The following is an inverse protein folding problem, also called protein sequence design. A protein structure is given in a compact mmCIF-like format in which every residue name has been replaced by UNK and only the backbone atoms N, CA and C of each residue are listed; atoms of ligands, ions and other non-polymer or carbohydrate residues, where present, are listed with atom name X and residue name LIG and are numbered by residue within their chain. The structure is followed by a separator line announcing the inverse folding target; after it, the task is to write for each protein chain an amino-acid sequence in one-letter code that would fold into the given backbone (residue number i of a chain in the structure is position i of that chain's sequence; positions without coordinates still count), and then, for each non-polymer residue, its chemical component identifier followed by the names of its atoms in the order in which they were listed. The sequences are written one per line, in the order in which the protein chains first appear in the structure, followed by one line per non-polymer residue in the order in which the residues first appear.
data_IF_775846561106
#
_entry.id   IF_775846561106
#
_cell.length_a   1.000
_cell.length_b   1.000
_cell.length_c   1.000
_cell.angle_alpha   90.00
_cell.angle_beta   90.00
_cell.angle_gamma   90.00
#
_symmetry.space_group_name_H-M   'P 1'
#
loop_
_entity.id
_entity.type
_entity.pdbx_description
1 polymer ?
#
# COMPACT_ATOMS: atom_id res chain seq x y z
N UNK A 1 27.92 10.81 -4.00
CA UNK A 1 26.72 10.60 -4.53
C UNK A 1 26.24 9.97 -5.99
N UNK A 2 26.15 8.64 -5.84
CA UNK A 2 25.46 8.17 -6.80
C UNK A 2 24.10 8.71 -7.06
N UNK A 3 24.17 9.23 -8.70
CA UNK A 3 22.61 9.34 -9.57
C UNK A 3 22.16 8.78 -9.69
N UNK A 4 21.43 7.37 -9.01
CA UNK A 4 20.73 6.36 -9.73
C UNK A 4 19.53 6.82 -10.32
N UNK A 5 19.03 6.67 -11.62
CA UNK A 5 18.17 6.89 -12.99
C UNK A 5 17.18 7.16 -12.35
N UNK A 6 16.34 8.19 -12.08
CA UNK A 6 15.14 8.06 -11.75
C UNK A 6 13.79 7.77 -12.91
N UNK A 7 12.72 7.44 -11.51
CA UNK A 7 11.77 6.85 -12.36
C UNK A 7 11.36 5.65 -11.82
N UNK A 8 10.59 4.70 -12.60
CA UNK A 8 10.85 3.36 -12.83
C UNK A 8 11.42 2.27 -13.33
N UNK A 9 12.68 2.94 -13.64
CA UNK A 9 14.08 1.78 -13.96
C UNK A 9 13.95 0.51 -13.06
N UNK A 10 14.50 -0.56 -13.71
CA UNK A 10 14.76 -1.78 -12.99
C UNK A 10 15.97 -1.55 -12.46
N UNK A 11 16.87 -0.37 -12.51
CA UNK A 11 18.47 -0.21 -11.86
C UNK A 11 18.12 0.54 -10.64
N UNK A 12 17.01 0.72 -10.33
CA UNK A 12 17.35 2.04 -9.34
C UNK A 12 17.36 1.12 -7.24
N UNK A 13 17.99 1.19 -6.88
CA UNK A 13 18.39 0.74 -5.50
C UNK A 13 17.13 1.16 -4.79
N UNK A 14 16.35 2.19 -5.11
CA UNK A 14 14.44 2.70 -4.49
C UNK A 14 13.86 1.33 -4.33
N UNK A 15 13.21 0.86 -2.95
CA UNK A 15 12.35 -0.43 -2.94
C UNK A 15 11.08 0.39 -4.05
N UNK A 16 10.53 -1.14 -4.52
CA UNK A 16 9.22 -0.48 -5.36
C UNK A 16 8.07 -1.10 -4.62
N UNK A 17 6.82 -0.47 -4.48
CA UNK A 17 5.69 -0.16 -3.78
C UNK A 17 4.53 -0.32 -4.57
N UNK A 18 4.04 -1.23 -4.49
CA UNK A 18 2.42 -1.14 -5.04
C UNK A 18 1.26 -0.34 -4.22
N UNK A 19 0.84 0.18 -4.33
CA UNK A 19 -0.40 0.92 -3.16
C UNK A 19 -1.53 0.95 -4.16
N UNK A 20 -2.74 0.56 -2.85
CA UNK A 20 -4.14 0.94 -3.53
C UNK A 20 -4.84 1.14 -2.57
N UNK A 21 -6.10 2.11 -2.94
CA UNK A 21 -6.72 2.96 -1.79
C UNK A 21 -7.99 2.80 -2.31
N UNK A 22 -9.24 2.17 -1.20
CA UNK A 22 -10.59 1.96 -1.57
C UNK A 22 -11.44 3.50 -1.10
N UNK A 23 -12.08 3.86 -2.01
CA UNK A 23 -12.86 5.31 -1.99
C UNK A 23 -14.37 5.05 -1.39
N UNK A 24 -14.75 5.59 -0.60
CA UNK A 24 -16.58 6.17 -0.65
C UNK A 24 -16.63 6.64 -1.86
N UNK A 25 -18.52 6.47 -1.80
CA UNK A 25 -18.80 7.35 -2.85
C UNK A 25 -18.52 8.62 -3.09
N UNK A 26 -18.68 9.27 -1.53
CA UNK A 26 -18.23 10.80 -1.47
C UNK A 26 -16.66 11.27 -1.66
N UNK A 27 -15.76 10.39 -1.91
CA UNK A 27 -14.54 10.28 -2.39
C UNK A 27 -13.40 10.42 -1.47
N UNK A 28 -13.84 9.72 -0.05
CA UNK A 28 -13.08 9.86 1.06
C UNK A 28 -12.64 8.22 0.76
N UNK A 29 -11.05 8.41 1.60
CA UNK A 29 -10.87 7.00 2.09
C UNK A 29 -11.24 5.78 3.13
N UNK A 30 -11.02 5.32 2.64
CA UNK A 30 -12.50 3.84 3.66
C UNK A 30 -10.94 3.21 4.09
N UNK A 31 -10.39 2.67 2.83
CA UNK A 31 -9.06 1.45 3.20
C UNK A 31 -8.03 2.07 2.31
N UNK A 32 -6.67 1.35 2.77
CA UNK A 32 -5.65 1.19 1.61
C UNK A 32 -4.72 0.34 1.90
N UNK A 33 -3.79 -0.23 0.95
CA UNK A 33 -3.08 -1.55 1.43
C UNK A 33 -2.04 -1.05 0.15
N UNK A 34 -0.86 -1.72 0.60
CA UNK A 34 0.63 -1.39 0.18
C UNK A 34 0.95 -2.58 0.03
N UNK A 35 1.71 -2.99 -0.94
CA UNK A 35 2.60 -4.44 -0.69
C UNK A 35 4.25 -4.18 -1.39
N UNK A 36 5.33 -4.62 -0.81
CA UNK A 36 6.51 -4.14 -1.45
C UNK A 36 6.65 -5.55 -2.57
N UNK A 37 7.16 -4.82 -3.62
CA UNK A 37 7.48 -5.87 -5.03
C UNK A 37 8.84 -5.78 -5.51
N UNK A 38 8.83 -6.93 -6.01
CA UNK A 38 10.38 -7.28 -6.58
C UNK A 38 10.57 -6.03 -8.32
N UNK A 39 9.24 -6.11 -9.43
CA UNK A 39 9.71 -5.25 -10.30
C UNK A 39 7.89 -4.83 -10.43
N UNK A 40 7.98 -4.14 -11.60
CA UNK A 40 6.56 -3.35 -11.97
C UNK A 40 5.72 -4.57 -12.60
N UNK A 41 5.96 -5.78 -13.05
CA UNK A 41 5.12 -6.99 -14.01
C UNK A 41 3.72 -6.92 -13.38
N UNK A 42 3.38 -7.67 -14.28
CA UNK A 42 1.71 -7.53 -13.55
C UNK A 42 1.54 -9.03 -12.89
N UNK A 43 2.98 -9.66 -12.70
CA UNK A 43 3.04 -11.20 -12.32
C UNK A 43 3.53 -10.64 -10.44
N UNK A 44 3.98 -9.70 -10.36
CA UNK A 44 4.41 -8.72 -9.00
C UNK A 44 2.90 -8.32 -8.10
N UNK A 45 2.27 -7.34 -9.19
CA UNK A 45 1.16 -6.70 -9.09
C UNK A 45 -0.28 -7.36 -8.76
N UNK A 46 -0.25 -8.79 -9.15
CA UNK A 46 -1.46 -9.33 -9.09
C UNK A 46 -1.67 -9.85 -7.73
N UNK A 47 -1.20 -10.15 -7.19
CA UNK A 47 -1.52 -10.56 -5.22
C UNK A 47 -2.52 -9.05 -4.67
N UNK A 48 -1.97 -8.38 -4.96
CA UNK A 48 -2.26 -6.98 -4.45
C UNK A 48 -3.95 -7.13 -4.95
N UNK A 49 -4.20 -7.37 -5.98
CA UNK A 49 -5.27 -7.37 -6.70
C UNK A 49 -6.09 -8.27 -6.07
N UNK A 50 -5.75 -9.98 -5.97
CA UNK A 50 -6.61 -11.00 -5.62
C UNK A 50 -6.76 -10.94 -4.03
N UNK A 51 -5.57 -10.49 -3.09
CA UNK A 51 -6.09 -10.55 -2.04
C UNK A 51 -7.24 -9.42 -1.83
N UNK A 52 -7.35 -8.53 -2.27
CA UNK A 52 -7.70 -6.99 -1.67
C UNK A 52 -9.03 -6.97 -2.56
N UNK A 53 -9.29 -6.77 -3.52
CA UNK A 53 -9.72 -6.42 -5.13
C UNK A 53 -10.88 -6.83 -5.18
N UNK A 54 -12.22 -6.46 -5.30
CA UNK A 54 -13.03 -7.31 -6.04
C UNK A 54 -13.09 -7.31 -7.44
N UNK A 55 -13.36 -8.19 -8.13
CA UNK A 55 -13.92 -8.75 -9.29
C UNK A 55 -14.83 -7.63 -9.89
N UNK A 56 -15.60 -7.08 -9.18
CA UNK A 56 -16.87 -6.67 -9.29
C UNK A 56 -16.53 -5.04 -8.97
N UNK A 57 -15.64 -4.48 -8.59
CA UNK A 57 -15.00 -3.27 -8.09
C UNK A 57 -14.23 -2.36 -9.65
N UNK A 58 -14.78 -1.06 -9.26
CA UNK A 58 -14.42 -0.11 -10.20
C UNK A 58 -13.40 0.23 -9.79
N UNK A 59 -12.25 0.25 -11.21
CA UNK A 59 -11.07 0.00 -10.62
C UNK A 59 -10.28 1.06 -11.86
N UNK A 60 -9.86 2.46 -10.96
CA UNK A 60 -9.15 3.21 -11.75
C UNK A 60 -7.68 3.38 -11.34
N UNK A 61 -6.93 3.10 -12.46
CA UNK A 61 -5.17 3.13 -12.40
C UNK A 61 -4.68 3.80 -13.27
N UNK A 62 -3.23 4.25 -13.28
CA UNK A 62 -2.26 4.48 -14.18
C UNK A 62 -2.37 3.44 -15.45
N UNK A 63 -1.35 4.49 -16.64
CA UNK A 63 -1.49 3.77 -17.96
C UNK A 63 -0.42 2.72 -17.82
N UNK A 64 0.04 2.38 -16.58
CA UNK A 64 1.32 1.37 -16.94
C UNK A 64 0.82 0.17 -17.43
N UNK A 65 1.39 -0.69 -18.28
CA UNK A 65 1.34 -1.37 -19.14
C UNK A 65 1.20 -2.52 -18.44
N UNK A 66 1.73 -3.07 -17.49
CA UNK A 66 1.46 -4.70 -16.70
C UNK A 66 -0.28 -4.17 -16.11
N UNK A 67 -0.88 -3.46 -15.86
CA UNK A 67 -2.50 -3.02 -15.78
C UNK A 67 -2.92 -3.41 -16.99
N UNK A 68 -2.34 -3.95 -18.05
CA UNK A 68 -3.18 -4.02 -19.23
C UNK A 68 -3.56 -5.65 -19.16
N UNK A 69 -2.43 -6.99 -18.70
CA UNK A 69 -2.96 -7.87 -18.60
C UNK A 69 -3.68 -8.39 -17.26
N UNK A 70 -3.67 -7.84 -15.95
CA UNK A 70 -4.59 -7.44 -15.23
C UNK A 70 -6.05 -7.21 -15.62
N UNK A 71 -6.18 -6.27 -16.65
CA UNK A 71 -7.65 -5.87 -17.13
C UNK A 71 -8.50 -7.21 -17.66
N UNK A 72 -7.88 -7.85 -18.03
CA UNK A 72 -8.42 -9.06 -18.44
C UNK A 72 -9.08 -10.13 -17.93
N UNK A 73 -9.10 -9.92 -16.32
CA UNK A 73 -9.62 -10.51 -15.45
C UNK A 73 -10.16 -9.28 -14.36
N UNK A 74 -10.35 -8.00 -14.40
CA UNK A 74 -10.46 -6.98 -13.96
C UNK A 74 -11.63 -5.77 -14.59
N UNK A 75 -13.39 -6.44 -15.55
CA UNK A 75 -13.52 -6.12 -16.29
C UNK A 75 -14.19 -4.19 -16.02
N UNK A 76 -14.25 -4.11 -15.09
CA UNK A 76 -14.40 -2.96 -14.69
C UNK A 76 -12.66 -1.74 -14.87
N UNK A 77 -11.71 -2.32 -14.44
CA UNK A 77 -10.77 -1.64 -14.56
C UNK A 77 -10.68 -0.51 -15.92
N UNK A 78 -10.43 0.52 -15.41
CA UNK A 78 -10.02 1.84 -16.55
C UNK A 78 -8.48 2.27 -15.84
N UNK A 79 -8.15 2.83 -17.27
CA UNK A 79 -6.64 3.46 -17.77
C UNK A 79 -6.61 4.65 -17.58
N UNK A 80 -6.12 5.61 -16.64
CA UNK A 80 -6.37 6.88 -16.96
C UNK A 80 -4.99 7.23 -17.12
N UNK A 81 -4.33 8.59 -17.77
CA UNK A 81 -2.90 9.39 -18.01
C UNK A 81 -3.40 9.94 -16.25
N UNK A 82 -2.33 9.63 -15.63
CA UNK A 82 -1.91 10.47 -14.53
C UNK A 82 -1.41 11.70 -14.33
N UNK A 83 -2.52 12.32 -13.39
CA UNK A 83 -2.69 13.70 -13.31
C UNK A 83 -3.03 13.91 -11.75
N UNK A 84 -1.88 13.84 -10.91
CA UNK A 84 -1.49 13.54 -9.17
C UNK A 84 -2.72 14.51 -8.99
N UNK A 85 -2.65 16.00 -9.05
CA UNK A 85 -3.82 16.74 -9.01
C UNK A 85 -5.08 16.55 -8.74
N UNK A 86 -5.38 15.83 -9.73
CA UNK A 86 -6.81 15.69 -10.57
C UNK A 86 -7.44 14.69 -9.98
N UNK A 87 -6.72 13.68 -10.94
CA UNK A 87 -7.45 12.06 -11.13
C UNK A 87 -6.84 10.97 -10.20
N UNK A 88 -5.55 11.60 -9.56
CA UNK A 88 -5.12 10.52 -8.60
C UNK A 88 -4.91 11.41 -7.04
N UNK A 89 -5.40 12.22 -7.15
CA UNK A 89 -5.16 13.05 -5.34
C UNK A 89 -5.41 12.20 -4.49
N UNK A 90 -6.11 11.41 -4.12
CA UNK A 90 -6.30 10.45 -2.41
C UNK A 90 -4.82 10.00 -2.26
N UNK A 91 -5.04 8.93 -3.77
CA UNK A 91 -3.67 8.17 -3.32
C UNK A 91 -2.51 8.76 -3.28
N UNK A 92 -1.74 9.55 -4.06
CA UNK A 92 -0.66 10.93 -3.85
C UNK A 92 -1.10 11.48 -2.57
N UNK A 93 -1.42 11.93 -1.65
CA UNK A 93 -1.54 12.50 -0.99
C UNK A 93 -1.18 11.07 0.19
N UNK A 94 -1.69 9.94 0.22
CA UNK A 94 -1.45 8.78 1.02
C UNK A 94 -0.11 8.82 1.37
N UNK A 95 0.60 8.18 -0.51
CA UNK A 95 2.08 8.18 -1.09
C UNK A 95 2.62 8.97 -0.14
N UNK A 96 2.49 10.49 -0.09
CA UNK A 96 3.39 11.27 0.59
C UNK A 96 3.32 11.49 2.27
N UNK A 97 2.30 11.13 2.30
CA UNK A 97 2.15 11.11 4.15
C UNK A 97 2.82 9.87 4.39
N UNK A 98 2.93 8.63 3.67
CA UNK A 98 3.63 7.62 4.07
C UNK A 98 4.81 7.46 4.03
N UNK A 99 5.56 8.22 2.76
CA UNK A 99 7.03 8.93 2.75
C UNK A 99 7.60 9.55 3.79
N UNK A 100 6.51 10.63 4.45
CA UNK A 100 6.95 11.88 5.45
C UNK A 100 7.17 10.84 6.52
N UNK A 101 6.26 10.65 7.04
CA UNK A 101 6.66 9.59 8.13
C UNK A 101 7.25 8.51 8.53
N UNK A 102 8.08 7.86 6.92
CA UNK A 102 8.74 6.76 7.23
C UNK A 102 10.14 7.76 7.37
N UNK A 103 10.07 8.82 7.16
CA UNK A 103 11.33 9.80 7.36
C UNK A 103 11.64 10.60 8.34
N UNK A 104 10.58 10.80 9.32
CA UNK A 104 10.60 11.13 10.39
C UNK A 104 10.59 10.26 11.41
N UNK A 105 9.98 9.62 11.22
CA UNK A 105 10.32 8.23 12.24
C UNK A 105 11.80 7.79 12.18
N UNK A 106 12.25 7.18 11.21
CA UNK A 106 13.29 6.33 10.57
C UNK A 106 14.46 7.02 9.87
N UNK A 107 15.72 7.52 10.11
CA UNK A 107 16.47 8.01 9.63
C UNK A 107 16.96 7.02 8.38
N UNK A 108 16.80 5.18 8.51
CA UNK A 108 17.44 4.59 7.87
C UNK A 108 16.48 3.60 7.94
N UNK A 109 15.01 3.42 6.55
CA UNK A 109 14.66 2.34 6.58
C UNK A 109 15.46 1.24 5.51
N UNK A 110 15.23 -0.06 7.02
CA UNK A 110 15.96 -1.38 5.88
C UNK A 110 14.82 -1.86 5.05
N UNK A 111 15.42 -2.11 3.70
CA UNK A 111 14.50 -2.15 2.33
C UNK A 111 13.51 -3.75 3.06
N UNK A 112 14.60 -5.16 3.73
CA UNK A 112 13.62 -5.79 4.33
C UNK A 112 12.29 -6.00 5.54
N UNK A 113 12.37 -4.45 6.18
CA UNK A 113 11.79 -4.00 6.90
C UNK A 113 10.65 -2.85 6.89
N UNK A 114 10.84 -3.04 4.91
CA UNK A 114 10.05 -1.90 4.66
C UNK A 114 8.39 -2.31 4.86
N UNK A 115 8.11 -4.01 4.68
CA UNK A 115 6.76 -4.42 4.11
C UNK A 115 6.02 -4.14 5.87
N UNK A 116 7.07 -4.24 6.95
CA UNK A 116 5.98 -4.41 8.06
C UNK A 116 6.01 -3.00 8.68
N UNK A 117 6.37 -1.64 7.65
CA UNK A 117 5.94 -0.04 8.03
C UNK A 117 4.94 0.14 7.23
N UNK A 118 4.82 -0.61 6.42
CA UNK A 118 3.56 -0.29 5.62
C UNK A 118 2.66 -0.86 5.62
N UNK A 119 2.20 -2.06 6.60
CA UNK A 119 1.36 -2.92 6.77
C UNK A 119 0.86 -1.89 8.49
N UNK A 120 1.86 -1.53 9.22
CA UNK A 120 1.57 -0.71 10.59
C UNK A 120 0.75 0.56 9.75
N UNK A 121 1.04 1.15 9.08
CA UNK A 121 0.55 2.58 8.28
C UNK A 121 -0.77 2.51 8.40
N UNK A 122 -0.91 0.97 7.15
CA UNK A 122 -1.85 0.85 6.28
C UNK A 122 -3.25 0.32 7.24
N UNK A 123 -2.41 -0.54 8.66
CA UNK A 123 -3.44 -0.83 9.65
C UNK A 123 -4.37 0.47 10.30
N UNK A 124 -2.85 1.20 10.83
CA UNK A 124 -3.90 2.53 11.46
C UNK A 124 -4.60 3.29 10.65
N UNK A 125 -4.10 3.55 9.30
CA UNK A 125 -5.34 4.05 8.31
C UNK A 125 -6.50 3.29 8.01
N UNK A 126 -6.81 2.28 7.98
CA UNK A 126 -7.94 1.25 8.14
C UNK A 126 -8.69 1.57 8.78
N UNK A 127 -8.21 1.57 10.13
CA UNK A 127 -8.91 1.90 11.50
C UNK A 127 -9.52 3.13 11.84
N UNK A 128 -8.66 4.02 11.06
CA UNK A 128 -9.21 5.70 11.58
C UNK A 128 -10.60 5.91 11.27
N UNK A 129 -11.36 5.02 10.75
CA UNK A 129 -12.53 5.65 10.40
C UNK A 129 -13.66 4.85 11.97
N UNK A 130 -12.95 4.03 12.47
CA UNK A 130 -13.64 3.50 13.62
C UNK A 130 -13.82 4.39 15.17
N UNK A 131 -13.33 5.29 14.47
CA UNK A 131 -12.73 6.76 15.58
C UNK A 131 -13.08 6.10 17.03
N UNK A 132 -14.66 6.58 18.17
CA UNK A 132 -14.82 6.07 19.22
C UNK A 132 -14.63 4.84 20.02
N UNK A 133 -14.92 3.44 18.79
CA UNK A 133 -14.56 2.18 18.54
C UNK A 133 -12.90 1.70 18.86
N UNK A 134 -12.22 2.77 18.51
CA UNK A 134 -10.70 2.43 18.05
C UNK A 134 -10.39 1.67 19.67
N UNK A 135 -10.61 2.37 20.63
CA UNK A 135 -9.52 1.83 22.02
C UNK A 135 -10.20 0.28 22.22
N UNK A 136 -11.59 0.67 22.08
CA UNK A 136 -11.66 -1.05 22.58
C UNK A 136 -11.83 -2.06 22.11
N UNK A 137 -11.69 -1.85 20.41
CA UNK A 137 -11.54 -3.30 19.76
C UNK A 137 -10.28 -3.25 19.37
N UNK A 138 -9.09 -2.28 20.05
CA UNK A 138 -7.78 -2.99 20.15
C UNK A 138 -7.86 -3.22 21.31
N UNK A 139 -8.14 -3.23 22.29
CA UNK A 139 -7.82 -3.69 23.26
C UNK A 139 -8.74 -4.99 23.47
N UNK A 140 -9.56 -5.10 22.70
CA UNK A 140 -10.33 -6.85 22.39
C UNK A 140 -9.31 -7.57 21.50
N UNK A 141 -8.29 -7.29 20.83
CA UNK A 141 -7.81 -7.84 19.62
C UNK A 141 -5.99 -8.06 20.99
N UNK A 142 -6.03 -7.13 21.99
CA UNK A 142 -4.20 -7.26 22.81
C UNK A 142 -5.16 -8.36 23.61
N UNK A 143 -6.42 -8.64 23.82
CA UNK A 143 -6.95 -9.79 25.21
C UNK A 143 -6.61 -11.11 23.82
N UNK A 144 -7.30 -10.90 22.93
CA UNK A 144 -7.49 -11.99 22.07
C UNK A 144 -6.29 -12.80 21.61
N UNK A 145 -5.39 -11.80 21.27
CA UNK A 145 -3.98 -12.11 20.97
C UNK A 145 -3.18 -13.33 21.98
N UNK A 146 -2.25 -13.99 21.19
CA UNK A 146 -1.64 -15.01 22.29
C UNK A 146 -0.46 -14.45 22.35
N UNK A 147 0.11 -14.21 23.31
CA UNK A 147 1.41 -13.33 23.87
C UNK A 147 2.92 -13.46 22.80
N UNK A 148 3.05 -12.85 21.97
CA UNK A 148 4.50 -12.79 21.04
C UNK A 148 5.67 -12.22 22.33
N UNK A 149 6.51 -13.54 22.19
CA UNK A 149 7.46 -13.27 23.17
C UNK A 149 8.37 -12.73 22.07
N UNK A 150 9.92 -11.48 22.72
CA UNK A 150 10.82 -11.49 21.89
C UNK A 150 11.64 -12.37 21.11
N UNK A 151 11.75 -13.59 21.35
CA UNK A 151 12.36 -14.79 20.77
C UNK A 151 11.60 -15.14 19.12
N UNK A 152 10.54 -14.83 19.04
CA UNK A 152 9.18 -15.09 17.73
C UNK A 152 9.59 -13.77 17.10
N UNK A 153 9.56 -12.45 17.86
CA UNK A 153 9.82 -11.47 17.08
C UNK A 153 11.21 -11.67 16.22
N UNK A 154 12.28 -12.13 16.85
CA UNK A 154 13.95 -12.13 16.04
C UNK A 154 13.57 -13.14 15.29
N UNK A 155 12.70 -14.39 15.84
CA UNK A 155 13.39 -15.83 14.86
C UNK A 155 12.34 -15.18 13.36
N UNK A 156 11.47 -14.68 13.10
CA UNK A 156 10.63 -13.76 12.21
C UNK A 156 11.41 -13.32 10.66
N UNK A 157 12.85 -13.36 11.09
CA UNK A 157 13.79 -12.77 10.31
C UNK A 157 13.79 -13.20 8.76
#
# INVERSE_FOLDING_TARGET
KETGKQGRSYDTKKAKVVCAIELTKEGKIKRGYAKVIEDYSAKSIQPIFDEHISKKANIKTDKWTAYTKIAKEYPNLKQEKSQPTINFKQINNIIQQLKSGLRTIQTHVNKHHLQKYLDEYFYRLNRSIYKETIFDNLIKRMINHEWVGWKLIVALK
#
